data_IF_474434182300
#
_entry.id   IF_474434182300
#
_cell.length_a   1.000
_cell.length_b   1.000
_cell.length_c   1.000
_cell.angle_alpha   90.00
_cell.angle_beta   90.00
_cell.angle_gamma   90.00
#
_symmetry.space_group_name_H-M   'P 1'
#
loop_
_entity.id
_entity.type
_entity.pdbx_description
1 polymer ?
#
# COMPACT_ATOMS: atom_id res chain seq x y z
N UNK A 1 70.79 -16.94 55.82
CA UNK A 1 70.98 -16.91 54.00
C UNK A 1 69.52 -16.64 53.38
N UNK A 2 68.94 -14.91 53.02
CA UNK A 2 69.29 -13.65 52.93
C UNK A 2 68.36 -13.31 52.55
N UNK A 3 68.69 -12.11 52.75
CA UNK A 3 67.59 -10.67 52.00
C UNK A 3 66.33 -10.52 52.99
N UNK A 4 66.00 -9.71 53.21
CA UNK A 4 64.40 -8.66 53.23
C UNK A 4 65.14 -7.30 52.14
N UNK A 5 64.70 -6.44 52.12
CA UNK A 5 62.79 -5.77 51.94
C UNK A 5 62.75 -5.36 50.58
N UNK A 6 61.23 -4.45 50.51
CA UNK A 6 61.12 -3.07 50.24
C UNK A 6 60.70 -3.29 48.58
N UNK A 7 59.18 -2.52 48.89
CA UNK A 7 58.50 -1.61 48.30
C UNK A 7 57.22 -2.43 47.13
N UNK A 8 56.26 -1.85 46.63
CA UNK A 8 55.47 -0.91 45.86
C UNK A 8 54.29 -0.02 46.99
N UNK A 9 54.53 0.68 47.43
CA UNK A 9 53.47 1.79 47.73
C UNK A 9 52.85 2.17 46.74
N UNK A 10 51.70 1.83 45.78
CA UNK A 10 50.89 3.06 45.01
C UNK A 10 49.41 2.56 45.07
N UNK A 11 48.60 3.85 45.38
CA UNK A 11 47.18 3.24 45.21
C UNK A 11 46.86 3.72 43.68
N UNK A 12 46.28 2.30 42.93
CA UNK A 12 45.45 3.06 41.93
C UNK A 12 44.58 1.96 41.71
N UNK A 13 43.35 2.20 42.15
CA UNK A 13 42.07 2.22 40.85
C UNK A 13 42.08 1.21 39.86
N UNK A 14 41.69 0.21 40.13
CA UNK A 14 40.66 -0.18 39.07
C UNK A 14 39.50 -0.46 40.07
N UNK A 15 38.20 -0.07 39.54
CA UNK A 15 36.79 -0.70 40.29
C UNK A 15 36.92 -2.16 39.57
N UNK A 16 36.21 -3.19 40.34
CA UNK A 16 35.53 -4.14 40.36
C UNK A 16 34.13 -3.46 39.13
N UNK A 17 33.89 -3.00 37.99
CA UNK A 17 32.32 -2.96 37.54
C UNK A 17 31.87 -4.08 37.56
N UNK A 18 31.49 -4.51 38.22
CA UNK A 18 30.03 -5.29 38.57
C UNK A 18 29.80 -6.01 37.20
N UNK A 19 29.23 -6.70 36.88
CA UNK A 19 27.80 -7.66 35.92
C UNK A 19 27.25 -6.07 35.65
N UNK A 20 27.19 -5.37 34.34
CA UNK A 20 26.15 -5.23 33.70
C UNK A 20 26.35 -5.58 32.63
N UNK A 21 25.81 -7.10 32.62
CA UNK A 21 25.34 -8.40 32.01
C UNK A 21 23.21 -7.76 32.11
N UNK A 22 23.16 -6.71 33.17
CA UNK A 22 21.73 -6.83 33.17
C UNK A 22 20.62 -6.13 31.84
N UNK A 23 21.35 -5.41 31.05
CA UNK A 23 20.72 -5.18 29.62
C UNK A 23 21.07 -5.53 28.15
N UNK A 24 21.39 -6.76 28.69
CA UNK A 24 21.55 -7.62 27.09
C UNK A 24 20.75 -8.42 26.60
N UNK A 25 20.05 -9.17 27.47
CA UNK A 25 19.25 -10.54 27.70
C UNK A 25 17.75 -9.95 27.47
N UNK A 26 17.22 -8.87 28.09
CA UNK A 26 15.76 -8.79 27.68
C UNK A 26 15.19 -8.31 26.19
N UNK A 27 15.97 -8.07 25.67
CA UNK A 27 16.00 -6.87 24.83
C UNK A 27 15.89 -7.86 23.10
N UNK A 28 16.58 -8.57 23.10
CA UNK A 28 16.64 -9.71 21.73
C UNK A 28 15.19 -10.26 21.12
N UNK A 29 14.33 -10.68 21.73
CA UNK A 29 13.45 -10.68 21.47
C UNK A 29 12.33 -9.56 21.23
N UNK A 30 12.34 -8.06 22.73
CA UNK A 30 11.69 -7.29 22.09
C UNK A 30 12.04 -6.56 21.08
N UNK A 31 12.92 -6.43 20.38
CA UNK A 31 13.80 -5.64 19.23
C UNK A 31 13.43 -6.02 18.21
N UNK A 32 13.53 -7.20 17.66
CA UNK A 32 13.15 -7.47 16.07
C UNK A 32 11.18 -7.50 16.16
N UNK A 33 10.31 -8.10 17.46
CA UNK A 33 9.02 -7.58 17.42
C UNK A 33 8.82 -6.21 17.72
N UNK A 34 9.40 -5.45 18.56
CA UNK A 34 9.49 -3.84 18.01
C UNK A 34 9.69 -3.30 16.87
N UNK A 35 10.83 -3.87 16.20
CA UNK A 35 11.21 -3.43 15.21
C UNK A 35 10.25 -3.01 14.04
N UNK A 36 10.02 -4.59 13.98
CA UNK A 36 8.66 -5.25 12.88
C UNK A 36 7.21 -4.33 13.15
N UNK A 37 6.63 -4.09 14.30
CA UNK A 37 5.86 -3.87 14.56
C UNK A 37 5.83 -1.74 14.14
N UNK A 38 6.82 -1.44 14.58
CA UNK A 38 6.98 -0.02 14.54
C UNK A 38 6.73 0.24 12.63
N UNK A 39 8.13 -0.81 11.83
CA UNK A 39 8.14 -0.62 10.59
C UNK A 39 6.54 -0.59 10.00
N UNK A 40 5.81 -2.14 10.30
CA UNK A 40 4.60 -1.82 9.97
C UNK A 40 3.61 -0.53 10.06
N UNK A 41 3.74 -0.38 11.27
CA UNK A 41 2.58 1.35 11.67
C UNK A 41 3.84 2.26 10.93
N UNK A 42 4.73 2.67 11.03
CA UNK A 42 5.09 3.67 10.36
C UNK A 42 4.48 3.70 8.94
N UNK A 43 5.07 2.12 7.91
CA UNK A 43 4.51 2.24 6.61
C UNK A 43 2.99 2.73 7.18
N UNK A 44 2.20 2.38 7.10
CA UNK A 44 0.55 2.26 7.39
C UNK A 44 0.44 4.05 7.28
N UNK A 45 1.24 4.53 8.85
CA UNK A 45 1.10 5.76 8.72
C UNK A 45 1.70 6.61 7.86
N UNK A 46 2.66 6.42 6.91
CA UNK A 46 3.11 7.21 5.58
C UNK A 46 1.89 6.47 4.67
N UNK A 47 1.57 5.69 4.40
CA UNK A 47 0.43 5.32 3.26
C UNK A 47 -0.99 6.25 3.45
N UNK A 48 -1.48 6.26 4.91
CA UNK A 48 -2.70 7.22 5.49
C UNK A 48 -2.15 8.36 4.89
N UNK A 49 -1.08 8.71 5.26
CA UNK A 49 -0.50 10.35 4.95
C UNK A 49 -0.44 10.54 3.60
N UNK A 50 -0.12 9.37 2.88
CA UNK A 50 0.07 9.67 1.39
C UNK A 50 -1.04 9.87 0.21
N UNK A 51 -1.93 8.95 1.28
CA UNK A 51 -3.89 8.77 0.71
C UNK A 51 -4.32 10.44 0.93
N UNK A 52 -3.48 11.18 2.13
CA UNK A 52 -4.69 12.31 2.67
C UNK A 52 -4.04 13.50 1.45
N UNK A 53 -3.28 13.59 1.09
CA UNK A 53 -2.19 14.36 0.40
C UNK A 53 -2.25 13.85 -1.14
N UNK A 54 -2.55 12.77 -1.42
CA UNK A 54 -2.87 12.35 -3.11
C UNK A 54 -4.13 13.18 -3.55
N UNK A 55 -3.54 13.83 -4.22
CA UNK A 55 -4.33 14.86 -5.33
C UNK A 55 -4.24 14.11 -6.87
N UNK A 56 -5.69 13.95 -7.50
CA UNK A 56 -5.71 13.46 -8.48
C UNK A 56 -5.55 14.63 -9.63
N UNK A 57 -4.90 14.14 -10.85
CA UNK A 57 -3.76 15.16 -12.01
C UNK A 57 -5.57 15.59 -12.21
N UNK A 58 -5.64 16.94 -12.26
CA UNK A 58 -6.95 17.59 -12.91
C UNK A 58 -6.90 17.53 -14.23
N UNK A 59 -8.46 16.88 -15.01
CA UNK A 59 -8.49 17.65 -16.55
C UNK A 59 -7.66 18.56 -17.12
N UNK A 60 -6.70 18.15 -18.13
CA UNK A 60 -6.22 19.67 -19.08
C UNK A 60 -7.92 20.22 -19.77
N UNK A 61 -7.11 21.19 -19.65
CA UNK A 61 -8.37 22.21 -20.17
C UNK A 61 -8.76 22.07 -21.49
N UNK A 62 -8.00 21.66 -22.49
CA UNK A 62 -8.25 20.94 -23.97
C UNK A 62 -7.85 19.05 -23.60
N UNK A 63 -9.19 18.64 -24.07
CA UNK A 63 -8.91 17.25 -23.81
C UNK A 63 -8.71 16.79 -25.37
N UNK A 64 -7.55 16.58 -26.15
CA UNK A 64 -7.31 15.99 -27.29
C UNK A 64 -8.22 14.88 -27.45
N UNK A 65 -8.88 13.87 -26.51
CA UNK A 65 -9.96 13.08 -26.70
C UNK A 65 -11.23 13.30 -27.05
N UNK A 66 -11.96 12.68 -28.33
CA UNK A 66 -12.74 13.21 -28.89
C UNK A 66 -13.62 11.81 -28.38
N UNK A 67 -15.07 11.63 -27.68
CA UNK A 67 -15.71 10.43 -27.50
C UNK A 67 -16.26 9.58 -28.12
N UNK A 68 -16.75 10.54 -29.21
CA UNK A 68 -17.53 9.90 -30.53
C UNK A 68 -16.30 9.07 -31.88
N UNK A 69 -14.96 9.53 -31.64
CA UNK A 69 -14.19 8.85 -32.31
C UNK A 69 -13.08 7.86 -31.78
N UNK A 70 -13.10 7.90 -30.62
CA UNK A 70 -11.75 7.98 -29.52
C UNK A 70 -12.53 6.41 -29.00
N UNK A 71 -13.63 6.45 -28.25
CA UNK A 71 -14.54 5.50 -26.79
C UNK A 71 -14.81 4.68 -28.30
N UNK A 72 -14.58 2.88 -27.38
CA UNK A 72 -15.57 1.81 -27.64
C UNK A 72 -15.65 1.45 -26.56
N UNK A 73 -17.13 1.03 -26.01
CA UNK A 73 -17.47 0.58 -24.81
C UNK A 73 -17.69 -1.07 -24.90
N UNK A 74 -17.09 -1.57 -24.20
CA UNK A 74 -17.11 -3.18 -24.27
C UNK A 74 -17.84 -3.59 -23.30
N UNK A 75 -19.02 -3.79 -22.82
CA UNK A 75 -19.85 -4.36 -21.93
C UNK A 75 -20.19 -6.22 -22.15
N UNK A 76 -19.38 -7.04 -21.11
CA UNK A 76 -20.06 -7.98 -21.28
C UNK A 76 -20.58 -8.33 -19.92
N UNK A 77 -21.91 -9.13 -20.56
CA UNK A 77 -23.08 -9.22 -19.62
C UNK A 77 -23.66 -10.61 -19.91
N UNK A 78 -24.13 -11.33 -18.81
CA UNK A 78 -24.74 -13.06 -19.60
C UNK A 78 -26.46 -12.71 -18.90
N UNK A 79 -26.96 -10.93 -18.64
CA UNK A 79 -28.46 -10.83 -18.72
C UNK A 79 -28.38 -9.63 -18.81
N UNK A 80 -28.97 -9.29 -19.61
CA UNK A 80 -29.67 -8.39 -20.31
C UNK A 80 -30.73 -8.11 -20.32
N UNK A 81 -31.34 -8.24 -19.16
CA UNK A 81 -33.10 -7.14 -18.75
C UNK A 81 -32.88 -5.96 -19.17
N UNK A 82 -33.77 -5.41 -18.21
CA UNK A 82 -34.25 -4.13 -18.47
C UNK A 82 -33.16 -3.17 -17.71
N UNK A 83 -32.59 -3.40 -16.18
CA UNK A 83 -31.61 -2.99 -15.99
C UNK A 83 -30.45 -2.33 -16.98
N UNK A 84 -30.00 -3.57 -17.67
CA UNK A 84 -29.15 -2.88 -19.23
C UNK A 84 -29.67 -2.31 -20.07
N UNK A 85 -30.86 -1.94 -20.18
CA UNK A 85 -31.52 -0.89 -21.02
C UNK A 85 -31.30 0.35 -20.34
N UNK A 86 -31.11 0.66 -19.40
CA UNK A 86 -31.40 1.68 -18.78
C UNK A 86 -29.83 2.06 -18.48
N UNK A 87 -28.51 1.74 -18.26
CA UNK A 87 -27.60 1.71 -18.13
C UNK A 87 -26.55 1.91 -19.71
N UNK A 88 -27.52 1.44 -21.01
CA UNK A 88 -27.14 0.98 -22.09
C UNK A 88 -27.57 3.16 -22.24
N UNK A 89 -28.82 3.39 -22.53
CA UNK A 89 -29.27 4.94 -22.50
C UNK A 89 -28.26 5.63 -21.91
N UNK A 90 -27.70 5.58 -20.57
CA UNK A 90 -26.41 6.16 -19.66
C UNK A 90 -25.66 6.85 -20.35
N UNK A 91 -25.25 5.49 -21.42
CA UNK A 91 -23.65 5.50 -22.37
C UNK A 91 -23.98 6.06 -23.67
N UNK A 92 -25.37 6.12 -23.99
CA UNK A 92 -25.84 6.68 -25.38
C UNK A 92 -25.84 8.36 -25.14
N UNK A 93 -25.49 8.67 -23.86
CA UNK A 93 -25.56 10.16 -23.66
C UNK A 93 -23.91 10.55 -24.21
N UNK A 94 -23.16 9.51 -23.95
CA UNK A 94 -22.12 10.36 -24.10
C UNK A 94 -21.44 9.85 -25.67
N UNK A 95 -21.90 9.96 -26.38
CA UNK A 95 -21.66 9.67 -27.77
C UNK A 95 -20.98 8.94 -27.75
N UNK A 96 -20.69 7.31 -27.69
CA UNK A 96 -19.21 6.75 -28.09
C UNK A 96 -19.15 6.20 -29.46
N UNK A 97 -17.79 6.20 -29.96
CA UNK A 97 -18.27 5.61 -31.08
C UNK A 97 -18.61 4.10 -32.05
N UNK A 98 -18.70 3.41 -30.86
CA UNK A 98 -19.38 2.35 -31.07
C UNK A 98 -19.00 1.29 -29.56
N UNK A 99 -20.40 0.39 -29.35
CA UNK A 99 -20.88 -0.10 -28.29
C UNK A 99 -21.00 -1.75 -28.66
N UNK A 100 -19.74 -2.30 -27.70
CA UNK A 100 -19.24 -3.81 -28.10
C UNK A 100 -20.51 -4.59 -27.25
N UNK A 101 -21.82 -5.47 -27.48
CA UNK A 101 -22.22 -6.43 -26.13
C UNK A 101 -21.84 -7.25 -26.32
N UNK A 102 -21.17 -8.11 -25.57
CA UNK A 102 -20.68 -9.71 -24.96
C UNK A 102 -21.47 -10.42 -24.10
N UNK A 103 -22.49 -11.27 -24.94
CA UNK A 103 -23.53 -12.45 -24.07
C UNK A 103 -23.58 -13.41 -24.81
N UNK A 104 -24.06 -13.94 -23.74
CA UNK A 104 -24.77 -15.83 -24.47
C UNK A 104 -25.29 -15.54 -25.58
N UNK A 105 -25.52 -16.33 -26.71
CA UNK A 105 -26.07 -16.54 -27.38
C UNK A 105 -28.18 -16.31 -27.45
N UNK A 106 -28.29 -17.13 -25.80
CA UNK A 106 -29.17 -17.21 -25.50
C UNK A 106 -30.27 -15.65 -24.77
N UNK A 107 -29.04 -15.07 -24.64
CA UNK A 107 -30.01 -13.59 -24.48
C UNK A 107 -29.76 -12.49 -25.66
N UNK A 108 -29.92 -12.92 -26.83
CA UNK A 108 -29.75 -12.33 -28.01
C UNK A 108 -31.23 -11.71 -28.01
N UNK A 109 -32.15 -12.48 -28.08
CA UNK A 109 -34.23 -11.74 -27.83
C UNK A 109 -34.04 -10.79 -27.79
N UNK A 110 -33.93 -10.42 -25.67
CA UNK A 110 -34.23 -9.43 -25.13
C UNK A 110 -33.61 -7.98 -25.89
N UNK A 111 -32.35 -8.44 -26.17
CA UNK A 111 -31.68 -7.10 -26.99
C UNK A 111 -31.84 -6.45 -28.37
N UNK A 112 -32.90 -7.12 -28.94
CA UNK A 112 -33.11 -6.76 -30.03
C UNK A 112 -34.67 -5.94 -30.32
N UNK A 113 -34.89 -6.00 -28.80
CA UNK A 113 -36.83 -5.39 -28.60
C UNK A 113 -36.43 -4.23 -27.69
#
# INVERSE_FOLDING_TARGET
>A
SLARPVCCSLPRSCPEPTMLYLTADRFAVFVPFGVIGFYRYLWYMIRVAASFTYRPIPVPENPTYVASEDVTIVVPTIDAGEEFKEAAHSWLVGKPKEILIITEERMLGPLQE
#
